data_IF_940167310405
#
_entry.id   IF_940167310405
#
_cell.length_a   1.000
_cell.length_b   1.000
_cell.length_c   1.000
_cell.angle_alpha   90.00
_cell.angle_beta   90.00
_cell.angle_gamma   90.00
#
_symmetry.space_group_name_H-M   'P 1'
#
loop_
_entity.id
_entity.type
_entity.pdbx_description
1 polymer ?
#
# COMPACT_ATOMS: atom_id res chain seq x y z
N UNK A 1 1.12 32.64 -26.99
CA UNK A 1 1.56 31.70 -26.49
C UNK A 1 2.16 30.66 -27.55
N UNK A 2 3.36 30.16 -27.67
CA UNK A 2 4.10 29.53 -28.61
C UNK A 2 3.46 27.78 -27.98
N UNK A 3 3.28 27.15 -29.42
CA UNK A 3 2.90 25.96 -29.01
C UNK A 3 4.24 24.92 -27.71
N UNK A 4 5.20 25.65 -27.94
CA UNK A 4 6.19 24.78 -27.56
C UNK A 4 6.13 25.03 -25.81
N UNK A 5 5.79 26.13 -25.54
CA UNK A 5 5.44 26.44 -23.64
C UNK A 5 4.44 26.13 -23.28
N UNK A 6 3.30 25.45 -24.09
CA UNK A 6 2.89 24.27 -23.25
C UNK A 6 2.75 23.26 -23.30
N UNK A 7 3.63 22.60 -24.44
CA UNK A 7 3.80 21.32 -23.95
C UNK A 7 5.20 20.78 -23.31
N UNK A 8 6.14 21.77 -22.62
CA UNK A 8 6.58 22.09 -21.39
C UNK A 8 6.35 22.29 -20.45
N UNK A 9 5.13 23.31 -20.20
CA UNK A 9 4.23 23.46 -18.91
C UNK A 9 3.74 22.05 -18.75
N UNK A 10 3.31 21.77 -19.84
CA UNK A 10 2.22 20.13 -19.43
C UNK A 10 2.79 19.05 -19.46
N UNK A 11 4.22 19.10 -19.85
CA UNK A 11 5.19 17.75 -19.19
C UNK A 11 5.49 18.48 -17.78
N UNK A 12 5.80 19.08 -17.63
CA UNK A 12 6.32 19.42 -16.11
C UNK A 12 5.07 19.09 -14.98
N UNK A 13 3.46 19.70 -15.79
CA UNK A 13 2.46 19.03 -14.82
C UNK A 13 2.31 17.56 -14.90
N UNK A 14 2.46 16.90 -15.68
CA UNK A 14 2.32 15.47 -15.51
C UNK A 14 3.16 14.80 -14.66
N UNK A 15 4.34 15.13 -14.94
CA UNK A 15 5.93 15.01 -13.98
C UNK A 15 5.36 15.29 -12.28
N UNK A 16 4.84 16.15 -12.41
CA UNK A 16 4.52 16.98 -10.98
C UNK A 16 3.29 15.94 -10.26
N UNK A 17 2.28 15.44 -11.35
CA UNK A 17 1.35 14.72 -10.72
C UNK A 17 1.62 13.38 -10.53
N UNK A 18 2.64 12.96 -11.47
CA UNK A 18 2.96 11.22 -11.01
C UNK A 18 3.71 11.19 -10.27
N UNK A 19 4.40 12.49 -9.85
CA UNK A 19 5.64 12.28 -8.36
C UNK A 19 4.74 12.83 -7.22
N UNK A 20 4.39 14.03 -6.97
CA UNK A 20 3.78 14.25 -5.67
C UNK A 20 2.46 13.78 -5.85
N UNK A 21 1.74 14.38 -6.78
CA UNK A 21 0.09 14.29 -6.75
C UNK A 21 -0.08 12.94 -6.33
N UNK A 22 0.40 11.69 -6.57
CA UNK A 22 0.17 10.10 -6.06
C UNK A 22 0.22 10.03 -5.12
N UNK A 23 1.20 10.68 -4.53
CA UNK A 23 1.45 10.95 -2.95
C UNK A 23 0.09 11.85 -2.03
N UNK A 24 0.16 12.70 -2.54
CA UNK A 24 -1.05 13.17 -2.14
C UNK A 24 -2.51 12.65 -2.47
N UNK A 25 -2.89 11.93 -2.97
CA UNK A 25 -3.92 11.67 -3.81
C UNK A 25 -4.10 10.06 -3.00
N UNK A 26 -3.34 9.28 -2.74
CA UNK A 26 -2.91 8.42 -1.70
C UNK A 26 -3.15 8.37 -0.62
N UNK A 27 -3.06 9.82 0.38
CA UNK A 27 -2.90 9.91 1.62
C UNK A 27 -4.29 10.32 1.72
N UNK A 28 -4.77 11.16 0.72
CA UNK A 28 -6.13 11.64 0.75
C UNK A 28 -7.56 10.45 0.86
N UNK A 29 -6.85 9.60 -0.12
CA UNK A 29 -7.44 8.06 -0.70
C UNK A 29 -7.63 7.33 1.18
N UNK A 30 -6.64 7.19 1.86
CA UNK A 30 -6.66 6.35 2.61
C UNK A 30 -7.18 6.96 3.91
N UNK A 31 -7.19 8.37 4.55
CA UNK A 31 -8.23 9.11 4.95
C UNK A 31 -9.45 9.17 4.60
N UNK A 32 -9.97 9.40 3.76
CA UNK A 32 -11.30 9.38 2.89
C UNK A 32 -11.67 7.59 3.50
N UNK A 33 -11.13 6.71 3.26
CA UNK A 33 -11.70 5.27 3.16
C UNK A 33 -11.67 4.46 4.39
N UNK A 34 -10.97 5.34 5.19
CA UNK A 34 -10.64 5.01 6.91
C UNK A 34 -12.41 4.88 7.50
N UNK A 35 -12.38 3.48 7.75
CA UNK A 35 -13.83 3.40 8.73
C UNK A 35 -13.67 2.72 9.88
N UNK A 36 -14.88 2.34 11.12
CA UNK A 36 -14.22 1.98 11.95
C UNK A 36 -15.18 0.17 11.79
N UNK A 37 -14.47 -0.57 12.36
CA UNK A 37 -14.94 -1.84 12.65
C UNK A 37 -14.88 -1.99 14.11
N UNK A 38 -15.89 -2.70 14.43
CA UNK A 38 -16.14 -3.43 15.70
C UNK A 38 -15.31 -4.89 15.64
N UNK A 39 -13.76 -5.17 16.00
CA UNK A 39 -13.16 -6.59 15.91
C UNK A 39 -13.58 -7.55 17.78
N UNK A 40 -13.63 -8.72 17.30
CA UNK A 40 -13.69 -9.32 18.75
C UNK A 40 -11.95 -9.97 19.15
N UNK A 41 -11.72 -9.14 19.90
CA UNK A 41 -10.63 -9.21 20.66
C UNK A 41 -10.23 -10.39 22.17
N UNK A 42 -9.40 -11.52 22.28
CA UNK A 42 -9.59 -11.89 23.43
C UNK A 42 -8.00 -11.60 23.60
N UNK A 43 -8.76 -11.09 25.62
CA UNK A 43 -7.71 -11.27 26.36
C UNK A 43 -7.91 -11.38 27.51
N UNK A 44 -6.81 -10.95 28.41
CA UNK A 44 -6.86 -11.61 29.84
C UNK A 44 -7.82 -11.05 30.86
N UNK A 45 -9.22 -11.89 31.48
CA UNK A 45 -9.80 -11.66 32.28
C UNK A 45 -9.53 -10.39 32.96
N UNK A 46 -10.70 -9.49 33.77
CA UNK A 46 -9.91 -8.15 34.57
C UNK A 46 -8.99 -8.64 36.29
N UNK A 47 -9.88 -10.03 36.32
CA UNK A 47 -9.31 -10.75 37.64
C UNK A 47 -8.42 -11.63 36.95
N UNK A 48 -7.93 -12.36 36.50
CA UNK A 48 -6.31 -11.85 35.96
C UNK A 48 -5.50 -10.94 36.37
N UNK A 49 -5.78 -10.01 36.01
CA UNK A 49 -4.92 -8.69 36.07
C UNK A 49 -4.52 -8.19 37.44
N UNK A 50 -5.74 -8.20 38.18
CA UNK A 50 -5.55 -7.74 39.58
C UNK A 50 -4.94 -9.39 40.41
N UNK A 51 -5.16 -9.80 40.26
CA UNK A 51 -3.61 -10.99 40.97
C UNK A 51 -2.93 -11.32 40.38
N UNK A 52 -2.31 -10.69 39.19
CA UNK A 52 -0.82 -10.84 38.25
C UNK A 52 -0.53 -9.39 39.01
N UNK A 53 -1.25 -8.40 39.58
CA UNK A 53 -0.56 -7.33 40.24
C UNK A 53 -0.29 -7.48 41.37
N UNK A 54 -0.76 -8.39 41.98
CA UNK A 54 -0.55 -8.13 43.67
C UNK A 54 1.29 -9.25 43.83
N UNK A 55 1.12 -9.79 42.93
CA UNK A 55 2.38 -10.63 42.51
C UNK A 55 3.81 -9.50 42.79
N UNK A 56 4.79 -9.75 43.61
CA UNK A 56 6.16 -9.20 43.75
C UNK A 56 6.96 -9.20 42.37
N UNK A 57 7.77 -8.16 41.82
CA UNK A 57 8.67 -8.48 41.13
C UNK A 57 10.08 -9.47 41.16
N UNK A 58 9.90 -10.19 40.18
CA UNK A 58 10.57 -11.73 40.32
C UNK A 58 10.10 -12.93 41.01
N UNK A 59 8.84 -12.33 41.94
CA UNK A 59 8.13 -13.69 41.94
C UNK A 59 7.58 -14.67 40.89
N UNK A 60 8.27 -15.78 40.55
CA UNK A 60 8.15 -16.63 39.50
C UNK A 60 6.99 -17.43 40.27
N UNK A 61 6.89 -18.32 40.93
CA UNK A 61 6.05 -18.73 41.85
C UNK A 61 4.50 -18.13 41.45
N UNK A 62 4.82 -17.36 42.00
CA UNK A 62 3.26 -16.14 41.95
C UNK A 62 2.76 -16.58 40.61
N UNK A 63 3.51 -15.41 39.77
CA UNK A 63 2.87 -15.89 38.24
C UNK A 63 2.35 -17.08 37.65
N UNK A 64 2.97 -17.88 37.51
CA UNK A 64 2.65 -19.13 37.63
C UNK A 64 1.74 -19.85 38.42
N UNK A 65 1.03 -19.22 39.30
CA UNK A 65 -0.24 -19.99 40.19
C UNK A 65 -1.43 -18.63 39.87
N UNK A 66 -1.53 -17.91 38.92
CA UNK A 66 -2.38 -16.91 38.22
C UNK A 66 -3.21 -17.98 37.73
N UNK A 67 -4.00 -17.98 37.82
CA UNK A 67 -5.32 -18.59 36.75
C UNK A 67 -5.91 -17.90 35.72
N UNK A 68 -5.36 -18.72 34.60
CA UNK A 68 -5.84 -18.25 33.22
C UNK A 68 -6.65 -18.22 32.84
N UNK A 69 -7.54 -16.98 32.53
CA UNK A 69 -8.66 -16.66 32.17
C UNK A 69 -8.92 -15.63 31.28
N UNK A 70 -9.33 -16.26 29.99
CA UNK A 70 -9.93 -15.62 28.59
C UNK A 70 -11.53 -15.16 28.80
N UNK A 71 -11.09 -13.62 28.47
CA UNK A 71 -12.62 -13.14 27.82
C UNK A 71 -12.33 -12.79 26.27
N UNK A 72 -13.68 -12.51 25.77
CA UNK A 72 -13.50 -11.88 24.68
C UNK A 72 -14.22 -10.48 24.93
N UNK A 73 -13.72 -9.58 23.95
CA UNK A 73 -14.25 -8.23 24.33
C UNK A 73 -14.10 -7.15 22.44
N UNK A 74 -15.73 -6.73 22.46
CA UNK A 74 -15.55 -5.54 21.24
C UNK A 74 -14.64 -4.93 21.48
N UNK A 75 -13.64 -4.58 20.58
CA UNK A 75 -13.22 -3.23 20.45
C UNK A 75 -13.08 -2.34 19.41
N UNK A 76 -13.99 -1.26 18.99
CA UNK A 76 -14.13 -0.28 17.60
C UNK A 76 -12.12 -0.09 17.33
N UNK A 77 -11.74 -0.62 15.94
CA UNK A 77 -10.71 -0.56 15.57
C UNK A 77 -10.63 0.39 14.16
N UNK A 78 -9.85 1.45 13.78
CA UNK A 78 -9.82 2.22 12.26
C UNK A 78 -8.99 1.17 11.52
N UNK A 79 -9.92 0.96 10.57
CA UNK A 79 -9.53 0.22 9.36
C UNK A 79 -9.08 0.79 8.10
N UNK A 80 -8.19 1.33 7.26
CA UNK A 80 -7.73 1.38 6.13
C UNK A 80 -7.52 0.77 5.37
N UNK A 81 -8.82 0.72 3.82
CA UNK A 81 -8.37 -0.30 2.86
C UNK A 81 -7.18 -0.02 2.00
N UNK A 82 -6.07 0.06 2.14
CA UNK A 82 -4.86 0.39 1.36
C UNK A 82 -4.76 -1.00 0.49
N UNK A 83 -5.02 -2.26 0.11
CA UNK A 83 -5.50 -3.18 -0.51
C UNK A 83 -6.21 -3.04 -1.99
N UNK A 84 -6.80 -1.76 -1.54
CA UNK A 84 -7.55 -1.48 -2.70
C UNK A 84 -7.17 -0.05 -3.66
N UNK A 85 -6.44 0.48 -3.30
CA UNK A 85 -6.04 1.76 -3.45
C UNK A 85 -4.87 1.89 -3.25
N UNK A 86 -3.88 1.27 -3.57
CA UNK A 86 -2.29 1.09 -3.27
C UNK A 86 -1.76 1.44 -4.86
N UNK A 87 -2.59 1.07 -5.77
CA UNK A 87 -2.09 0.98 -7.31
C UNK A 87 -2.05 3.03 -7.65
N UNK A 88 -2.59 3.86 -6.59
CA UNK A 88 -2.22 4.87 -7.37
C UNK A 88 -0.91 4.84 -6.85
N UNK A 89 -0.37 4.78 -5.85
CA UNK A 89 1.23 4.53 -5.84
C UNK A 89 2.10 3.98 -7.06
N UNK A 90 1.87 2.58 -7.37
CA UNK A 90 2.13 2.12 -8.39
C UNK A 90 1.99 3.11 -9.44
N UNK A 91 1.17 4.07 -9.95
CA UNK A 91 1.53 4.87 -10.95
C UNK A 91 2.61 5.73 -10.59
N UNK A 92 3.35 6.04 -9.60
CA UNK A 92 4.08 7.23 -9.09
C UNK A 92 6.33 6.15 -9.54
N UNK A 93 6.80 6.85 -10.46
CA UNK A 93 7.81 6.48 -11.14
C UNK A 93 8.56 6.10 -10.39
N UNK A 94 9.00 6.73 -9.35
CA UNK A 94 9.67 6.37 -7.96
C UNK A 94 9.45 5.23 -7.00
N UNK A 95 8.12 4.94 -7.39
CA UNK A 95 8.13 3.92 -6.58
C UNK A 95 8.30 2.31 -7.74
N UNK A 96 7.94 2.89 -9.12
CA UNK A 96 8.21 1.79 -10.17
C UNK A 96 9.79 1.26 -9.72
N UNK A 97 10.70 2.09 -10.00
CA UNK A 97 12.04 1.98 -9.84
C UNK A 97 12.56 1.33 -8.39
N UNK A 98 11.79 1.55 -7.42
CA UNK A 98 12.13 0.89 -6.40
C UNK A 98 11.70 -0.44 -5.99
N UNK A 99 10.56 -0.64 -6.35
CA UNK A 99 10.11 -2.20 -6.38
C UNK A 99 10.70 -3.03 -7.39
N UNK A 100 11.33 -2.25 -8.64
CA UNK A 100 11.51 -3.23 -9.76
C UNK A 100 13.00 -3.02 -9.02
N UNK A 101 13.40 -2.69 -8.60
CA UNK A 101 15.00 -3.08 -8.76
C UNK A 101 15.20 -3.23 -6.74
N UNK A 102 14.10 -3.38 -6.42
CA UNK A 102 14.71 -4.46 -5.23
C UNK A 102 14.78 -6.24 -5.17
N UNK A 103 15.82 -6.29 -4.54
CA UNK A 103 15.74 -7.87 -4.65
C UNK A 103 15.10 -8.45 -4.42
N UNK A 104 15.00 -10.14 -3.75
CA UNK A 104 13.91 -10.74 -3.25
C UNK A 104 13.67 -9.87 -1.64
N UNK A 105 12.29 -9.95 -1.42
CA UNK A 105 12.21 -9.67 -0.07
C UNK A 105 11.97 -10.98 1.20
N UNK A 106 13.06 -11.14 1.89
CA UNK A 106 12.78 -12.29 2.39
C UNK A 106 13.73 -11.92 3.85
N UNK A 107 13.28 -12.28 5.26
CA UNK A 107 13.57 -12.41 6.62
C UNK A 107 15.13 -11.46 6.74
N UNK A 108 16.19 -12.15 6.11
CA UNK A 108 17.36 -11.62 5.96
C UNK A 108 17.58 -10.51 5.26
N UNK A 109 17.09 -9.71 3.84
CA UNK A 109 17.60 -8.91 3.25
C UNK A 109 16.67 -7.83 3.15
N UNK A 110 15.68 -7.44 4.11
CA UNK A 110 14.25 -6.52 4.15
C UNK A 110 14.97 -5.17 4.20
N UNK A 111 16.13 -4.48 4.80
CA UNK A 111 16.96 -3.46 4.85
C UNK A 111 18.10 -3.33 4.61
N UNK A 112 18.92 -3.53 3.60
CA UNK A 112 20.52 -2.93 2.94
C UNK A 112 20.07 -1.94 2.36
N UNK A 113 19.16 -1.57 1.57
CA UNK A 113 18.98 -0.29 1.14
C UNK A 113 17.57 0.54 1.25
N UNK A 114 17.46 1.65 0.34
CA UNK A 114 16.28 2.43 -0.04
C UNK A 114 15.09 2.33 -0.46
N UNK A 115 15.84 0.97 -1.69
CA UNK A 115 14.91 0.43 -2.78
C UNK A 115 14.23 -0.74 -1.86
N UNK A 116 14.40 -1.32 -1.34
CA UNK A 116 13.91 -2.56 -0.50
C UNK A 116 12.88 -2.27 0.75
N UNK A 117 12.96 -0.96 0.92
CA UNK A 117 12.10 -0.07 1.74
C UNK A 117 10.75 0.02 1.14
N UNK A 118 11.11 0.91 -0.07
CA UNK A 118 10.03 1.34 -0.77
C UNK A 118 9.12 0.21 -1.55
N UNK A 119 10.13 -0.78 -1.61
CA UNK A 119 9.28 -1.97 -2.17
C UNK A 119 8.10 -2.98 -1.63
N UNK A 120 9.22 -2.84 -0.13
CA UNK A 120 8.07 -3.68 1.21
C UNK A 120 7.51 -2.72 1.60
N UNK A 121 7.54 -1.01 1.91
CA UNK A 121 6.24 -0.63 2.18
C UNK A 121 5.05 -0.86 1.08
N UNK A 122 5.35 -0.65 0.03
CA UNK A 122 3.84 -0.81 -1.26
C UNK A 122 3.73 -2.27 -1.62
N UNK A 123 4.39 -3.15 -1.35
CA UNK A 123 3.51 -4.40 -1.23
C UNK A 123 3.10 -4.96 0.14
N UNK A 124 3.38 -4.45 1.38
CA UNK A 124 2.49 -4.16 2.54
C UNK A 124 1.28 -3.62 2.22
N UNK A 125 1.14 -2.81 1.73
CA UNK A 125 -0.12 -2.14 1.39
C UNK A 125 -1.42 -2.70 0.44
N UNK A 126 -0.85 -4.16 -0.11
CA UNK A 126 -1.56 -4.79 -0.44
C UNK A 126 -2.16 -6.12 -0.04
N UNK A 127 -1.65 -6.00 1.19
CA UNK A 127 -2.07 -6.83 2.31
C UNK A 127 -3.41 -6.57 2.56
N UNK A 128 -4.73 -7.45 2.94
CA UNK A 128 -5.76 -7.93 3.06
C UNK A 128 -5.73 -7.08 4.33
N UNK A 129 -6.88 -5.81 4.49
CA UNK A 129 -6.41 -5.15 5.77
C UNK A 129 -7.92 -5.22 6.15
N UNK A 130 -8.76 -5.98 5.97
CA UNK A 130 -10.81 -6.25 6.35
C UNK A 130 -10.52 -7.70 7.13
N UNK A 131 -9.10 -8.59 7.15
CA UNK A 131 -9.23 -9.22 8.43
C UNK A 131 -9.74 -8.44 9.44
N UNK A 132 -11.06 -9.10 9.91
CA UNK A 132 -11.86 -9.07 11.10
C UNK A 132 -10.38 -9.97 12.44
N UNK A 133 -9.45 -9.81 11.69
CA UNK A 133 -8.37 -10.77 12.35
C UNK A 133 -8.68 -10.75 13.92
N UNK A 134 -9.51 -11.84 14.22
CA UNK A 134 -9.21 -12.03 16.06
C UNK A 134 -7.77 -12.28 16.74
N UNK A 135 -7.62 -10.80 16.72
CA UNK A 135 -6.44 -10.92 17.76
C UNK A 135 -6.77 -11.81 19.10
N UNK A 136 -5.57 -11.70 19.75
CA UNK A 136 -5.81 -12.81 21.17
C UNK A 136 -4.44 -12.72 21.81
N UNK A 137 -4.26 -11.96 22.96
CA UNK A 137 -3.59 -11.69 23.66
C UNK A 137 -3.32 -13.00 24.97
N UNK A 138 -4.54 -13.74 24.50
CA UNK A 138 -5.10 -15.04 25.46
C UNK A 138 -4.75 -16.05 24.22
N UNK A 139 -3.13 -16.90 24.62
CA UNK A 139 -3.45 -18.09 23.33
C UNK A 139 -3.81 -19.05 24.05
N UNK A 140 -4.65 -20.33 23.14
CA UNK A 140 -4.93 -21.35 23.70
C UNK A 140 -4.10 -22.09 23.25
N UNK A 141 -3.30 -22.15 22.74
CA UNK A 141 -2.10 -22.78 21.90
C UNK A 141 -0.57 -22.45 22.72
N UNK A 142 0.50 -22.99 22.32
CA UNK A 142 2.07 -22.45 22.79
C UNK A 142 2.25 -21.37 21.80
N UNK A 143 3.40 -20.74 21.99
CA UNK A 143 3.17 -18.94 21.18
C UNK A 143 4.25 -20.03 20.08
N UNK A 144 4.76 -20.64 19.83
CA UNK A 144 5.64 -20.89 19.08
C UNK A 144 5.40 -22.05 17.84
N UNK A 145 3.85 -22.11 17.70
CA UNK A 145 3.02 -22.80 16.75
C UNK A 145 2.24 -21.93 15.92
N UNK A 146 2.26 -20.80 15.99
CA UNK A 146 1.34 -19.92 15.36
C UNK A 146 2.16 -18.75 14.93
N UNK A 147 2.97 -18.33 14.96
CA UNK A 147 3.74 -16.97 13.95
C UNK A 147 4.17 -17.53 12.55
N UNK A 148 3.09 -17.42 11.67
CA UNK A 148 3.15 -16.97 10.52
C UNK A 148 3.81 -15.57 10.56
N UNK A 149 4.96 -15.54 9.71
CA UNK A 149 6.27 -14.43 9.88
C UNK A 149 5.72 -13.84 8.92
N UNK A 150 5.31 -12.36 9.62
CA UNK A 150 4.56 -11.23 8.90
C UNK A 150 5.24 -11.12 7.33
N UNK A 151 6.72 -11.86 6.50
CA UNK A 151 7.08 -11.33 6.42
C UNK A 151 6.77 -12.73 5.08
N UNK A 152 5.90 -13.84 6.06
CA UNK A 152 5.42 -14.53 4.53
C UNK A 152 4.41 -14.37 3.58
N UNK A 153 3.84 -13.59 4.09
CA UNK A 153 2.38 -12.28 3.44
C UNK A 153 2.85 -11.66 2.52
N UNK A 154 4.48 -11.27 2.28
CA UNK A 154 4.86 -9.93 1.51
C UNK A 154 5.01 -11.28 0.23
N UNK A 155 5.46 -12.31 0.32
CA UNK A 155 5.73 -13.00 -0.74
C UNK A 155 4.55 -13.84 -1.60
N UNK A 156 3.46 -13.16 -1.40
CA UNK A 156 2.07 -13.28 -1.92
C UNK A 156 1.68 -12.35 -2.62
N UNK A 157 2.42 -10.97 -2.83
CA UNK A 157 2.03 -9.63 -3.13
C UNK A 157 2.29 -9.86 -4.09
N UNK A 158 2.01 -8.90 -5.22
CA UNK A 158 2.50 -8.40 -6.65
C UNK A 158 3.56 -7.48 -6.76
N UNK A 159 4.10 -7.24 -7.83
CA UNK A 159 5.39 -6.57 -7.85
C UNK A 159 4.49 -5.12 -8.36
N UNK A 160 4.66 -4.02 -7.49
CA UNK A 160 4.17 -2.83 -7.86
C UNK A 160 4.53 -2.50 -9.18
N UNK A 161 5.99 -2.61 -9.63
CA UNK A 161 6.66 -2.42 -10.68
C UNK A 161 5.30 -2.23 -12.09
N UNK A 162 4.96 -3.72 -12.39
CA UNK A 162 4.33 -3.74 -13.57
C UNK A 162 3.02 -3.55 -13.73
N UNK A 163 2.34 -2.94 -12.85
CA UNK A 163 1.32 -2.39 -12.46
C UNK A 163 1.66 -1.27 -13.09
N UNK A 164 2.53 -0.62 -12.66
CA UNK A 164 2.94 0.71 -12.98
C UNK A 164 3.33 0.87 -14.39
N UNK A 165 3.96 -0.13 -14.78
CA UNK A 165 4.18 -0.12 -15.91
C UNK A 165 3.08 0.16 -16.98
N UNK A 166 2.60 -0.58 -16.67
CA UNK A 166 1.15 -1.07 -17.60
C UNK A 166 0.74 0.33 -17.67
N UNK A 167 -0.16 0.92 -16.08
CA UNK A 167 -0.53 1.95 -16.63
C UNK A 167 0.24 3.83 -17.68
N UNK A 168 1.57 3.62 -17.23
CA UNK A 168 2.38 4.72 -17.85
C UNK A 168 2.23 4.08 -19.12
N UNK A 169 2.44 2.84 -19.68
CA UNK A 169 2.32 2.55 -20.98
C UNK A 169 0.82 2.64 -21.48
N UNK A 170 -0.02 2.82 -21.16
CA UNK A 170 -1.40 3.25 -21.23
C UNK A 170 -1.37 4.78 -21.52
N UNK A 171 -1.57 5.79 -20.32
CA UNK A 171 -1.19 6.96 -20.17
C UNK A 171 -0.42 7.69 -21.81
N UNK A 172 0.48 7.04 -21.78
CA UNK A 172 1.72 7.56 -22.41
C UNK A 172 1.20 7.60 -24.11
N UNK A 173 0.51 6.02 -24.66
CA UNK A 173 -0.44 5.64 -25.33
C UNK A 173 -1.41 6.85 -25.53
N UNK A 174 -2.42 6.77 -24.51
CA UNK A 174 -3.90 8.34 -24.80
C UNK A 174 -2.99 9.19 -25.00
N UNK A 175 -1.85 9.88 -24.93
CA UNK A 175 -1.26 11.20 -24.81
C UNK A 175 -1.04 10.99 -26.52
N UNK A 176 -0.43 10.24 -27.10
CA UNK A 176 0.32 10.11 -28.41
C UNK A 176 -0.97 9.80 -28.99
N UNK A 177 -1.73 8.80 -29.24
CA UNK A 177 -2.95 8.80 -30.03
C UNK A 177 -3.80 10.18 -29.77
N UNK A 178 -4.02 10.79 -28.76
CA UNK A 178 -4.69 12.42 -28.68
C UNK A 178 -3.58 13.28 -29.88
N UNK A 179 -2.82 13.46 -29.31
CA UNK A 179 -1.31 14.20 -30.11
C UNK A 179 -1.49 13.70 -31.86
N UNK A 180 -1.58 13.04 -32.25
CA UNK A 180 -1.79 12.26 -33.61
C UNK A 180 -3.14 12.39 -34.08
N UNK A 181 -4.36 12.42 -33.49
CA UNK A 181 -5.70 12.92 -33.64
C UNK A 181 -5.44 14.27 -34.21
N UNK A 182 -4.86 14.94 -33.00
CA UNK A 182 -4.99 16.28 -33.15
C UNK A 182 -4.10 16.70 -34.86
N UNK A 183 -2.91 16.28 -34.28
CA UNK A 183 -2.36 16.58 -35.78
C UNK A 183 -2.45 16.00 -37.17
N UNK A 184 -3.17 15.38 -37.43
CA UNK A 184 -3.74 14.61 -38.73
C UNK A 184 -4.86 15.65 -39.45
N UNK A 185 -4.07 16.73 -39.98
CA UNK A 185 -4.71 17.76 -40.53
C UNK A 185 -5.37 16.76 -42.14
N UNK A 186 -6.66 17.26 -42.42
CA UNK A 186 -7.30 16.66 -43.26
C UNK A 186 -7.00 16.77 -44.67
N UNK A 187 -5.20 16.40 -45.35
CA UNK A 187 -5.00 16.62 -46.48
C UNK A 187 -5.57 16.24 -47.45
N UNK A 188 -6.99 15.37 -47.52
CA UNK A 188 -7.38 14.27 -48.41
C UNK A 188 -8.95 15.13 -48.92
N UNK A 189 -9.15 16.42 -47.97
CA UNK A 189 -10.25 17.28 -48.11
C UNK A 189 -9.81 18.56 -49.55
N UNK A 190 -8.63 18.88 -49.67
CA UNK A 190 -8.01 19.91 -50.32
C UNK A 190 -8.14 19.40 -51.79
N UNK A 191 -8.88 20.20 -52.72
CA UNK A 191 -9.35 20.06 -53.74
C UNK A 191 -8.00 19.99 -54.69
N UNK A 192 -7.83 18.86 -56.01
CA UNK A 192 -6.68 18.97 -56.47
C UNK A 192 -6.50 20.28 -57.18
N UNK A 193 -5.15 20.67 -56.83
CA UNK A 193 -4.62 22.27 -57.17
C UNK A 193 -4.29 23.18 -56.48
N UNK A 194 -4.68 23.48 -55.05
CA UNK A 194 -3.90 23.94 -53.82
C UNK A 194 -2.84 23.66 -54.06
N UNK A 195 -1.49 24.61 -54.25
CA UNK A 195 -0.21 24.92 -53.83
C UNK A 195 -0.01 25.43 -52.69
N UNK A 196 -0.12 24.67 -51.37
CA UNK A 196 0.20 25.85 -50.14
C UNK A 196 1.25 26.41 -50.20
N UNK A 197 1.79 28.07 -49.96
CA UNK A 197 2.67 28.89 -50.11
C UNK A 197 3.14 28.72 -48.98
#
# INVERSE_FOLDING_TARGET
>A
ISSSLVAIVTAYLIVALLSIGTLIAFSLAVGVNTRYVEVEFRTFSDAYWQEYWQCSDGDTACYEAVPVECVTRQVTTSVSPTDKIWWILAMNPYVIVGDMVAGPLNTDSYSNDMFGLVSAAVRGLQIETDTTDYWTDCPTSPPYLASASPYDDLTDTVAAWWIGLGLQIVLAAGILAGAYRRLKTPTAKLARGSRVA
#
